data_IF_454661901339
#
_entry.id   IF_454661901339
#
_cell.length_a   1.000
_cell.length_b   1.000
_cell.length_c   1.000
_cell.angle_alpha   90.00
_cell.angle_beta   90.00
_cell.angle_gamma   90.00
#
_symmetry.space_group_name_H-M   'P 1'
#
loop_
_entity.id
_entity.type
_entity.pdbx_description
1 polymer ?
#
# COMPACT_ATOMS: atom_id res chain seq x y z
N UNK A 1 15.74 46.58 -24.46
CA UNK A 1 15.41 45.35 -24.70
C UNK A 1 16.11 44.14 -23.81
N UNK A 2 14.73 43.88 -23.48
CA UNK A 2 14.51 42.57 -22.17
C UNK A 2 14.61 41.54 -22.83
N UNK A 3 15.26 40.63 -22.43
CA UNK A 3 15.71 39.00 -22.98
C UNK A 3 14.31 38.87 -21.81
N UNK A 4 13.59 38.02 -22.50
CA UNK A 4 13.14 36.56 -22.05
C UNK A 4 13.97 35.55 -21.38
N UNK A 5 13.97 35.02 -19.75
CA UNK A 5 14.48 33.98 -19.65
C UNK A 5 13.72 33.00 -19.76
N UNK A 6 13.68 31.72 -20.90
CA UNK A 6 12.70 30.84 -20.87
C UNK A 6 13.56 29.81 -20.08
N UNK A 7 12.97 29.87 -18.41
CA UNK A 7 13.18 28.67 -17.85
C UNK A 7 12.47 27.90 -18.72
N UNK A 8 12.94 26.80 -19.10
CA UNK A 8 11.97 25.50 -19.71
C UNK A 8 11.90 25.12 -18.19
N UNK A 9 10.89 24.49 -17.53
CA UNK A 9 10.13 23.64 -16.47
C UNK A 9 10.58 22.87 -17.15
N UNK A 10 11.35 21.58 -17.18
CA UNK A 10 11.24 20.19 -17.32
C UNK A 10 10.30 20.04 -15.82
N UNK A 11 8.93 20.00 -16.78
CA UNK A 11 8.11 18.89 -15.78
C UNK A 11 8.20 17.62 -15.97
N UNK A 12 9.34 17.11 -15.02
CA UNK A 12 9.12 15.32 -14.85
C UNK A 12 7.93 15.05 -14.64
N UNK A 13 7.26 14.46 -15.72
CA UNK A 13 5.99 14.02 -14.97
C UNK A 13 5.72 13.20 -14.60
N UNK A 14 5.72 13.44 -12.90
CA UNK A 14 5.97 12.30 -11.94
C UNK A 14 4.76 11.21 -12.42
N UNK A 15 5.24 10.29 -13.08
CA UNK A 15 3.82 8.92 -12.92
C UNK A 15 3.75 8.36 -11.44
N UNK A 16 2.61 8.71 -11.61
CA UNK A 16 1.72 8.43 -10.42
C UNK A 16 2.08 6.87 -9.96
N UNK A 17 1.73 6.04 -8.98
CA UNK A 17 1.75 4.71 -9.28
C UNK A 17 0.67 4.30 -9.46
N UNK A 18 -0.98 5.23 -9.51
CA UNK A 18 -2.17 4.56 -10.35
C UNK A 18 -1.35 4.95 -12.07
N UNK A 19 -0.57 5.74 -12.24
CA UNK A 19 -0.47 5.29 -13.83
C UNK A 19 0.62 4.50 -14.27
N UNK A 20 1.74 3.93 -13.24
CA UNK A 20 2.40 2.77 -13.58
C UNK A 20 1.64 1.37 -13.64
N UNK A 21 0.50 1.46 -12.48
CA UNK A 21 -0.39 0.20 -12.51
C UNK A 21 -1.62 0.16 -13.51
N UNK A 22 -1.82 1.27 -14.29
CA UNK A 22 -2.68 1.49 -15.66
C UNK A 22 -2.13 1.01 -16.42
N UNK A 23 -0.71 1.68 -17.02
CA UNK A 23 -0.04 0.68 -17.65
C UNK A 23 0.30 -0.60 -18.04
N UNK A 24 0.57 -1.19 -16.30
CA UNK A 24 1.40 -2.52 -16.41
C UNK A 24 -0.21 -3.39 -16.17
N UNK A 25 -1.60 -2.94 -15.94
CA UNK A 25 -2.46 -3.90 -15.89
C UNK A 25 -3.93 -2.94 -16.24
N UNK A 26 -3.26 -3.11 -17.75
CA UNK A 26 -4.78 -2.15 -18.51
C UNK A 26 -6.28 -2.55 -18.25
N UNK A 27 -6.04 -4.08 -17.97
CA UNK A 27 -7.23 -4.65 -17.93
C UNK A 27 -7.70 -4.99 -16.84
N UNK A 28 -7.12 -4.61 -15.45
CA UNK A 28 -8.28 -4.96 -14.51
C UNK A 28 -8.78 -3.51 -13.44
N UNK A 29 -9.51 -3.56 -13.10
CA UNK A 29 -10.36 -2.43 -12.49
C UNK A 29 -9.95 -1.90 -11.35
N UNK A 30 -9.82 -0.79 -11.07
CA UNK A 30 -9.38 -0.10 -10.21
C UNK A 30 -10.54 0.28 -9.26
N UNK A 31 -10.53 -0.11 -7.68
CA UNK A 31 -11.08 0.17 -6.62
C UNK A 31 -10.47 0.80 -5.23
N UNK A 32 -11.03 1.54 -4.77
CA UNK A 32 -10.57 2.55 -3.69
C UNK A 32 -11.53 2.22 -2.58
N UNK A 33 -10.98 2.13 -1.59
CA UNK A 33 -11.25 2.23 0.06
C UNK A 33 -11.17 3.52 0.74
N UNK A 34 -11.73 3.76 0.90
CA UNK A 34 -11.21 4.97 2.73
C UNK A 34 -10.62 4.23 3.78
N UNK A 35 -9.83 4.02 4.00
CA UNK A 35 -8.84 3.82 5.13
C UNK A 35 -10.01 4.16 6.41
N UNK A 36 -10.01 3.72 7.74
CA UNK A 36 -10.24 3.90 9.03
C UNK A 36 -10.62 5.06 9.28
N UNK A 37 -9.32 5.90 9.20
CA UNK A 37 -9.01 7.20 10.06
C UNK A 37 -9.61 7.95 9.11
N UNK A 38 -10.32 7.49 8.34
CA UNK A 38 -10.74 8.65 6.69
C UNK A 38 -9.92 9.35 6.06
N UNK A 39 -8.56 9.14 6.41
CA UNK A 39 -7.33 10.12 6.20
C UNK A 39 -6.65 9.68 4.31
N UNK A 40 -6.78 8.76 4.61
CA UNK A 40 -6.58 7.63 2.85
C UNK A 40 -6.88 7.16 2.41
N UNK A 41 -6.82 6.99 1.07
CA UNK A 41 -7.38 5.71 -0.31
C UNK A 41 -6.43 4.96 -0.08
N UNK A 42 -6.79 3.50 -0.02
CA UNK A 42 -6.20 2.02 -0.41
C UNK A 42 -6.69 1.93 -1.30
N UNK A 43 -6.02 1.48 -2.39
CA UNK A 43 -6.60 1.23 -3.82
C UNK A 43 -6.10 -0.17 -4.29
N UNK A 44 -7.08 -0.93 -4.86
CA UNK A 44 -6.24 -1.78 -5.44
C UNK A 44 -7.06 -2.20 -6.92
N UNK A 45 -5.98 -2.61 -7.44
CA UNK A 45 -6.19 -3.45 -9.30
C UNK A 45 -6.56 -4.74 -9.24
N UNK A 46 -7.91 -5.17 -9.56
CA UNK A 46 -8.66 -6.20 -9.58
C UNK A 46 -8.50 -6.74 -10.64
N UNK A 47 -8.07 -7.98 -11.12
CA UNK A 47 -8.82 -8.71 -12.22
C UNK A 47 -10.81 -8.37 -12.36
N UNK A 48 -11.00 -8.72 -13.52
CA UNK A 48 -12.54 -8.55 -13.72
C UNK A 48 -13.41 -9.74 -13.37
N UNK A 49 -13.95 -9.72 -12.76
CA UNK A 49 -15.34 -11.26 -12.73
C UNK A 49 -16.29 -11.04 -13.60
N UNK A 50 -17.12 -12.19 -13.34
CA UNK A 50 -17.92 -12.09 -14.02
C UNK A 50 -19.37 -11.07 -14.33
N UNK A 51 -18.86 -10.22 -13.37
CA UNK A 51 -19.41 -8.59 -13.42
C UNK A 51 -19.06 -8.12 -12.43
N UNK A 52 -19.31 -6.94 -12.46
CA UNK A 52 -18.65 -5.54 -11.53
C UNK A 52 -18.74 -5.51 -9.99
N UNK A 53 -20.63 -6.17 -9.48
CA UNK A 53 -20.59 -6.47 -8.61
C UNK A 53 -19.34 -7.51 -7.49
N UNK A 54 -19.45 -8.40 -8.66
CA UNK A 54 -18.46 -9.80 -8.27
C UNK A 54 -17.02 -9.09 -8.26
N UNK A 55 -16.68 -8.20 -9.09
CA UNK A 55 -15.62 -7.71 -8.61
C UNK A 55 -14.73 -7.34 -7.55
N UNK A 56 -16.04 -6.30 -7.13
CA UNK A 56 -16.33 -5.27 -6.03
C UNK A 56 -16.00 -6.16 -5.11
N UNK A 57 -17.46 -7.11 -4.79
CA UNK A 57 -16.82 -8.25 -3.70
C UNK A 57 -15.75 -8.54 -3.42
N UNK A 58 -14.85 -9.41 -4.17
CA UNK A 58 -13.54 -9.33 -4.14
C UNK A 58 -12.95 -9.10 -3.64
N UNK A 59 -12.76 -7.31 -4.43
CA UNK A 59 -12.26 -6.08 -3.61
C UNK A 59 -12.58 -6.27 -2.00
N UNK A 60 -13.64 -6.23 -1.77
CA UNK A 60 -13.76 -5.88 -0.19
C UNK A 60 -13.33 -6.87 0.25
N UNK A 61 -13.33 -8.32 -0.17
CA UNK A 61 -12.59 -9.38 0.94
C UNK A 61 -11.25 -9.39 0.73
N UNK A 62 -10.75 -8.82 -0.31
CA UNK A 62 -9.21 -8.47 -0.38
C UNK A 62 -8.31 -7.30 0.60
N UNK A 63 -9.65 -6.27 0.62
CA UNK A 63 -9.21 -5.23 1.71
C UNK A 63 -9.60 -5.34 3.01
N UNK A 64 -10.39 -6.20 3.30
CA UNK A 64 -10.80 -6.53 5.06
C UNK A 64 -9.28 -7.60 5.28
N UNK A 65 -9.07 -8.57 4.54
CA UNK A 65 -8.41 -9.26 4.55
C UNK A 65 -7.07 -8.34 4.88
N UNK A 66 -6.09 -7.66 4.04
CA UNK A 66 -5.36 -7.16 4.07
C UNK A 66 -5.38 -5.81 5.46
N UNK A 67 -6.38 -5.24 5.59
CA UNK A 67 -6.68 -4.61 7.18
C UNK A 67 -6.27 -5.37 8.42
N UNK A 68 -7.10 -6.46 8.43
CA UNK A 68 -7.02 -7.92 9.85
C UNK A 68 -5.89 -7.70 9.82
N UNK A 69 -5.00 -8.33 8.62
CA UNK A 69 -3.67 -8.61 8.39
C UNK A 69 -2.21 -7.76 8.78
N UNK A 70 -2.31 -6.80 8.81
CA UNK A 70 -2.12 -5.12 8.79
C UNK A 70 -1.88 -4.93 10.38
N UNK A 71 -3.51 -4.63 11.50
CA UNK A 71 -3.54 -4.59 12.20
C UNK A 71 -2.31 -5.80 13.14
N UNK A 72 -3.17 -6.91 12.63
CA UNK A 72 -2.34 -8.23 13.66
C UNK A 72 -1.35 -7.80 14.12
N UNK A 73 -0.18 -7.97 12.94
CA UNK A 73 1.07 -7.34 12.67
C UNK A 73 1.51 -6.18 13.44
N UNK A 74 1.07 -5.22 13.08
CA UNK A 74 0.88 -3.52 13.82
C UNK A 74 1.28 -4.02 15.46
N UNK A 75 -0.12 -4.84 15.68
CA UNK A 75 -0.37 -5.14 17.30
C UNK A 75 1.14 -6.45 17.78
N UNK A 76 1.45 -7.47 16.74
CA UNK A 76 2.61 -8.04 17.42
C UNK A 76 4.02 -6.94 17.28
N UNK A 77 4.04 -5.89 16.15
CA UNK A 77 4.92 -4.67 16.27
C UNK A 77 4.91 -3.98 18.04
N UNK A 78 4.06 -3.52 18.32
CA UNK A 78 4.09 -2.73 19.02
C UNK A 78 4.41 -3.66 20.55
N UNK A 79 4.00 -4.88 20.66
CA UNK A 79 4.58 -5.97 21.83
C UNK A 79 5.78 -5.76 21.61
N UNK A 80 6.83 -6.34 20.49
CA UNK A 80 7.99 -6.12 20.76
C UNK A 80 9.00 -4.88 20.85
N UNK A 81 8.45 -3.83 20.87
CA UNK A 81 8.93 -2.45 21.29
C UNK A 81 8.97 -2.83 22.48
N UNK A 82 7.91 -2.40 23.16
CA UNK A 82 7.71 -2.79 24.26
C UNK A 82 8.36 -3.83 25.20
N UNK A 83 8.44 -4.86 24.94
CA UNK A 83 9.21 -6.29 25.33
C UNK A 83 10.43 -5.71 25.32
N UNK A 84 11.35 -5.39 23.98
CA UNK A 84 12.46 -5.07 23.75
C UNK A 84 13.40 -4.21 24.49
N UNK A 85 12.26 -2.73 24.54
CA UNK A 85 12.88 -1.91 25.89
C UNK A 85 12.58 -2.63 27.05
N UNK A 86 12.00 -2.73 27.53
CA UNK A 86 11.77 -3.55 29.03
C UNK A 86 13.04 -4.76 29.42
N UNK A 87 13.24 -5.60 28.40
CA UNK A 87 14.68 -6.20 28.41
C UNK A 87 15.84 -5.68 28.52
N UNK A 88 16.18 -4.23 27.97
CA UNK A 88 17.20 -3.39 27.50
C UNK A 88 17.95 -3.30 26.46
N UNK A 89 16.98 -4.12 25.71
CA UNK A 89 17.61 -4.01 24.31
C UNK A 89 17.62 -2.61 23.15
N UNK A 90 18.44 -1.98 23.63
CA UNK A 90 18.51 -0.21 22.99
C UNK A 90 16.93 -0.38 22.09
N UNK A 91 16.41 0.93 22.42
CA UNK A 91 15.25 1.64 21.51
C UNK A 91 15.52 1.65 20.40
N UNK A 92 16.97 1.85 19.64
CA UNK A 92 16.95 2.18 18.18
C UNK A 92 17.36 0.75 17.70
N UNK A 93 17.66 -0.37 17.95
CA UNK A 93 17.97 -1.61 17.30
C UNK A 93 16.86 -1.95 17.47
N UNK A 94 16.03 -2.28 18.37
CA UNK A 94 14.66 -2.65 18.56
C UNK A 94 13.28 -2.07 17.42
N UNK A 95 13.64 -0.55 17.19
CA UNK A 95 13.00 -0.43 16.29
C UNK A 95 12.96 -0.51 14.50
N UNK A 96 14.61 -0.52 14.86
CA UNK A 96 15.18 -0.84 13.10
C UNK A 96 14.91 -2.35 12.98
N UNK A 97 14.56 -3.46 13.72
CA UNK A 97 14.45 -4.75 13.60
C UNK A 97 13.46 -5.02 13.15
N UNK A 98 12.43 -4.32 14.10
CA UNK A 98 11.00 -4.80 14.15
C UNK A 98 10.86 -3.37 12.75
N UNK A 99 10.60 -2.45 12.29
CA UNK A 99 10.71 -2.14 11.13
C UNK A 99 10.88 -3.04 9.92
N UNK A 100 11.75 -3.48 10.10
CA UNK A 100 11.98 -4.43 8.44
C UNK A 100 10.73 -5.33 8.65
N UNK A 101 11.20 -6.34 9.84
CA UNK A 101 9.96 -7.31 9.96
C UNK A 101 8.49 -7.10 9.58
N UNK A 102 8.06 -5.51 10.22
CA UNK A 102 6.85 -4.93 9.21
C UNK A 102 7.05 -4.92 7.55
N UNK A 103 7.69 -4.59 7.17
CA UNK A 103 7.80 -3.95 5.80
C UNK A 103 7.85 -5.50 5.25
N UNK A 104 8.34 -6.61 5.29
CA UNK A 104 8.45 -7.81 5.19
C UNK A 104 6.79 -9.07 5.36
N UNK A 105 6.56 -8.31 6.18
CA UNK A 105 4.76 -8.48 6.46
C UNK A 105 4.17 -8.28 5.73
N UNK A 106 4.14 -6.65 5.40
CA UNK A 106 2.98 -5.89 4.79
C UNK A 106 3.06 -6.52 3.23
N UNK A 107 4.26 -6.57 2.82
CA UNK A 107 4.84 -7.57 1.24
C UNK A 107 4.22 -8.42 0.89
N UNK A 108 4.48 -9.74 2.26
CA UNK A 108 3.48 -11.02 2.27
C UNK A 108 1.78 -10.84 2.38
N UNK A 109 2.17 -9.90 2.70
CA UNK A 109 -0.08 -9.88 3.01
C UNK A 109 -0.15 -9.20 1.93
N UNK A 110 0.39 -8.72 1.25
CA UNK A 110 -0.25 -8.28 -0.63
C UNK A 110 -0.29 -8.56 -1.48
N UNK A 111 0.89 -9.83 -1.25
CA UNK A 111 1.24 -10.70 -2.61
C UNK A 111 0.55 -11.76 -2.30
N UNK A 112 -0.07 -12.59 -0.64
CA UNK A 112 -0.92 -13.24 -0.19
C UNK A 112 -2.57 -12.63 -0.89
N UNK A 113 -2.93 -11.68 -0.86
CA UNK A 113 -4.55 -10.81 -1.02
C UNK A 113 -4.04 -10.95 -2.54
N UNK A 114 -3.24 -10.54 -3.50
CA UNK A 114 -3.38 -11.10 -4.77
C UNK A 114 -3.42 -12.32 -5.13
N UNK A 115 -2.48 -13.02 -4.80
CA UNK A 115 -2.98 -14.75 -4.63
C UNK A 115 -4.55 -15.04 -4.87
N UNK A 116 -4.78 -14.77 -3.82
CA UNK A 116 -6.00 -15.29 -3.24
C UNK A 116 -7.33 -14.22 -4.17
N UNK A 117 -7.46 -13.01 -4.14
CA UNK A 117 -8.50 -12.26 -4.69
C UNK A 117 -8.32 -11.50 -6.02
N UNK A 118 -7.14 -12.00 -6.55
CA UNK A 118 -6.62 -11.28 -7.78
C UNK A 118 -6.36 -9.56 -8.25
N UNK A 119 -6.41 -9.06 -6.45
CA UNK A 119 -6.43 -7.59 -6.13
C UNK A 119 -5.10 -7.40 -5.90
N UNK A 120 -4.20 -6.59 -6.20
CA UNK A 120 -3.18 -6.07 -6.59
C UNK A 120 -3.20 -4.33 -5.76
N UNK A 121 -2.53 -4.72 -4.23
CA UNK A 121 -2.83 -3.26 -3.66
C UNK A 121 -2.05 -2.94 -4.09
N UNK A 122 -1.72 -1.27 -4.30
CA UNK A 122 -1.03 0.17 -4.52
C UNK A 122 -1.28 1.00 -3.56
N UNK A 123 0.08 2.05 -3.62
CA UNK A 123 -0.22 3.29 -2.60
C UNK A 123 -0.35 4.41 -3.35
N UNK A 124 -1.06 5.23 -3.89
CA UNK A 124 -0.49 6.32 -4.73
C UNK A 124 0.58 7.50 -4.25
N UNK A 125 0.63 6.66 -2.77
CA UNK A 125 1.39 8.02 -1.84
C UNK A 125 3.12 7.86 -2.52
N UNK A 126 3.71 7.55 -3.33
CA UNK A 126 5.16 6.95 -3.46
C UNK A 126 5.87 7.68 -4.82
N UNK A 127 5.04 8.60 -4.94
CA UNK A 127 5.68 10.09 -5.70
C UNK A 127 6.04 11.09 -5.34
#
# INVERSE_FOLDING_TARGET
MRLPVFVGALALAACSAEDVVRSAYPDRQIIDFPTSDGLSVVSYACAPGDNDAATMARATEAHIFVERNIDAAAEIFANRIVSGVETGEGELSTSIGAASGLNANAERITDAAEERYQCLLFDERAA
#
